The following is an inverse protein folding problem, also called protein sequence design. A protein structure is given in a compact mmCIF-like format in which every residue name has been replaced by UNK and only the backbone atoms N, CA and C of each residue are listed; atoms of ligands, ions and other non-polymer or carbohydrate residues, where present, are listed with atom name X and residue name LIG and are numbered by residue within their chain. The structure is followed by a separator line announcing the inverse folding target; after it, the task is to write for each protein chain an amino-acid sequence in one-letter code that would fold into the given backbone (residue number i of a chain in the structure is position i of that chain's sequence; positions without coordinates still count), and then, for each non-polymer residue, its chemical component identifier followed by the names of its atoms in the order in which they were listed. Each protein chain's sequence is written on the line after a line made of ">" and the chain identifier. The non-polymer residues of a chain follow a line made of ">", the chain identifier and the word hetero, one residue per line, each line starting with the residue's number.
data_IF_686324033059
#
_entry.id   IF_686324033059
#
_cell.length_a   1.000
_cell.length_b   1.000
_cell.length_c   1.000
_cell.angle_alpha   90.00
_cell.angle_beta   90.00
_cell.angle_gamma   90.00
#
_symmetry.space_group_name_H-M   'P 1'
#
loop_
_entity.id
_entity.type
_entity.pdbx_description
1 polymer ?
#
# COMPACT_ATOMS: atom_id res chain seq x y z
N UNK A 1 12.60 2.30 -43.67
CA UNK A 1 10.86 2.59 -42.98
C UNK A 1 11.18 1.24 -41.84
N UNK A 2 11.94 0.42 -41.31
CA UNK A 2 11.86 -0.73 -40.34
C UNK A 2 12.39 0.13 -39.16
N UNK A 3 13.51 0.70 -39.27
CA UNK A 3 14.08 1.03 -38.47
C UNK A 3 13.25 1.96 -36.94
N UNK A 4 12.19 3.02 -37.70
CA UNK A 4 11.26 3.78 -37.28
C UNK A 4 10.32 3.47 -36.20
N UNK A 5 9.76 2.26 -37.06
CA UNK A 5 9.05 1.30 -36.34
C UNK A 5 9.34 0.56 -35.26
N UNK A 6 10.52 -0.43 -35.25
CA UNK A 6 11.04 -0.86 -33.95
C UNK A 6 11.66 -0.07 -32.88
N UNK A 7 12.00 1.58 -33.33
CA UNK A 7 12.53 2.57 -32.36
C UNK A 7 10.99 3.21 -31.59
N UNK A 8 9.72 3.29 -31.71
CA UNK A 8 8.31 3.27 -31.25
C UNK A 8 8.43 2.27 -30.52
N UNK A 9 8.33 1.04 -31.21
CA UNK A 9 8.09 0.09 -30.27
C UNK A 9 8.57 -0.36 -28.82
N UNK A 10 10.08 0.26 -28.55
CA UNK A 10 10.83 0.26 -27.85
C UNK A 10 10.75 1.28 -26.81
N UNK A 11 9.70 2.30 -27.05
CA UNK A 11 9.98 3.97 -26.68
C UNK A 11 8.04 3.43 -26.30
N UNK A 12 7.45 2.47 -26.24
CA UNK A 12 6.37 1.95 -25.78
C UNK A 12 6.45 1.67 -24.51
N UNK A 13 5.56 2.70 -23.25
CA UNK A 13 5.48 2.05 -22.15
C UNK A 13 4.19 0.95 -21.80
N UNK A 14 4.63 -0.39 -21.16
CA UNK A 14 3.76 -0.97 -20.70
C UNK A 14 3.25 -0.10 -19.19
N UNK A 15 1.79 -0.41 -19.53
CA UNK A 15 1.44 0.50 -18.21
C UNK A 15 0.55 -0.90 -17.45
N UNK A 16 0.64 -0.62 -15.98
CA UNK A 16 0.29 -2.18 -15.23
C UNK A 16 -0.36 -1.24 -14.52
N UNK A 17 -1.77 -1.12 -14.32
CA UNK A 17 -2.71 -0.45 -13.40
C UNK A 17 -2.91 -1.06 -12.43
N UNK A 18 -2.80 -0.96 -10.68
CA UNK A 18 -2.75 -2.26 -9.68
C UNK A 18 -3.90 -1.45 -8.80
N UNK A 19 -5.10 -2.20 -8.98
CA UNK A 19 -6.43 -1.88 -7.74
C UNK A 19 -5.63 -2.07 -6.68
N UNK A 20 -5.54 -1.12 -5.52
CA UNK A 20 -5.08 -1.59 -4.21
C UNK A 20 -5.01 -0.96 -3.18
N UNK A 21 -5.24 -1.51 -1.45
CA UNK A 21 -6.14 -0.87 -0.28
C UNK A 21 -4.70 -0.47 0.66
N UNK A 22 -4.93 0.18 1.56
CA UNK A 22 -4.00 -0.10 2.65
C UNK A 22 -3.73 -0.87 3.82
N UNK A 23 -4.95 -1.56 3.87
CA UNK A 23 -5.62 -2.38 4.67
C UNK A 23 -5.25 -4.00 4.58
N UNK A 24 -4.80 -3.95 3.40
CA UNK A 24 -4.85 -5.48 2.79
C UNK A 24 -3.40 -5.46 2.94
N UNK A 25 -2.70 -7.23 3.83
CA UNK A 25 -1.84 -7.67 3.70
C UNK A 25 -1.15 -7.93 2.45
N UNK A 26 -1.95 -8.45 1.58
CA UNK A 26 -1.93 -9.35 0.38
C UNK A 26 -1.69 -8.39 -0.69
N UNK A 27 -1.83 -7.33 -0.17
CA UNK A 27 -1.45 -5.37 -1.12
C UNK A 27 -0.08 -5.39 -0.95
N UNK A 28 0.29 -5.54 -0.10
CA UNK A 28 1.74 -5.29 0.63
C UNK A 28 2.84 -6.42 -0.07
N UNK A 29 1.90 -7.58 0.19
CA UNK A 29 3.25 -8.72 -0.41
C UNK A 29 3.24 -8.96 -1.76
N UNK A 30 2.24 -8.26 -2.58
CA UNK A 30 1.87 -8.23 -3.61
C UNK A 30 2.76 -7.34 -4.38
N UNK A 31 2.97 -6.14 -3.45
CA UNK A 31 3.87 -4.95 -4.39
C UNK A 31 5.07 -5.33 -4.35
N UNK A 32 5.59 -5.62 -2.80
CA UNK A 32 6.96 -6.81 -3.28
C UNK A 32 7.14 -7.54 -4.50
N UNK A 33 6.48 -8.57 -4.62
CA UNK A 33 6.32 -9.86 -5.19
C UNK A 33 6.60 -8.62 -6.73
N UNK A 34 5.56 -7.77 -7.15
CA UNK A 34 5.68 -7.51 -8.28
C UNK A 34 6.90 -6.42 -8.83
N UNK A 35 7.73 -5.68 -7.77
CA UNK A 35 9.52 -5.39 -7.63
C UNK A 35 10.30 -5.96 -7.92
N UNK A 36 10.50 -7.37 -7.35
CA UNK A 36 11.06 -8.26 -7.49
C UNK A 36 10.98 -9.21 -8.91
N UNK A 37 9.86 -9.12 -9.33
CA UNK A 37 9.51 -9.86 -10.98
C UNK A 37 10.06 -8.74 -11.85
N UNK A 38 9.57 -7.28 -11.48
CA UNK A 38 9.94 -6.37 -12.44
C UNK A 38 11.80 -6.40 -12.67
N UNK A 39 12.53 -6.21 -11.20
CA UNK A 39 13.61 -6.41 -11.32
C UNK A 39 14.40 -7.31 -12.27
N UNK A 40 14.34 -8.52 -12.55
CA UNK A 40 13.81 -9.64 -13.50
C UNK A 40 13.88 -9.53 -14.65
N UNK A 41 13.08 -8.45 -14.81
CA UNK A 41 12.48 -8.39 -16.09
C UNK A 41 13.06 -7.04 -17.26
N UNK A 42 13.78 -7.67 -18.34
CA UNK A 42 14.74 -6.80 -18.79
C UNK A 42 14.17 -5.73 -19.63
N UNK A 43 13.16 -5.81 -20.13
CA UNK A 43 12.35 -4.18 -20.26
C UNK A 43 11.81 -2.93 -18.81
N UNK A 44 12.08 -3.29 -18.05
CA UNK A 44 11.77 -2.99 -16.91
C UNK A 44 11.25 -1.60 -16.91
N UNK A 45 12.55 -0.73 -17.75
CA UNK A 45 12.24 0.52 -17.73
C UNK A 45 11.26 1.17 -18.56
N UNK A 46 10.53 -0.05 -19.06
CA UNK A 46 9.34 0.46 -20.22
C UNK A 46 7.60 0.30 -19.50
N UNK A 47 7.94 -0.39 -18.28
CA UNK A 47 7.16 -0.65 -16.86
C UNK A 47 6.58 0.50 -16.59
N UNK A 48 5.29 1.04 -16.59
CA UNK A 48 4.75 2.25 -15.51
C UNK A 48 3.62 1.44 -15.05
N UNK A 49 3.80 1.85 -13.47
CA UNK A 49 2.93 1.47 -12.54
C UNK A 49 2.10 2.23 -12.27
N UNK A 50 0.93 2.49 -12.19
CA UNK A 50 -0.20 3.11 -11.98
C UNK A 50 -1.26 2.53 -10.46
N UNK A 51 -0.76 3.20 -9.49
CA UNK A 51 -1.09 3.00 -8.39
C UNK A 51 -2.99 3.63 -8.61
N UNK A 52 -4.02 3.11 -8.47
CA UNK A 52 -5.39 2.97 -8.06
C UNK A 52 -5.56 2.85 -6.81
N UNK A 53 -6.38 3.91 -6.41
CA UNK A 53 -7.53 3.13 -5.26
C UNK A 53 -8.28 2.28 -5.28
N UNK A 54 -8.78 1.07 -4.12
CA UNK A 54 -9.68 0.86 -3.94
C UNK A 54 -10.05 0.89 -2.70
N UNK A 55 -11.15 1.23 -1.76
CA UNK A 55 -11.46 0.44 -0.60
C UNK A 55 -11.95 -0.90 -0.19
N UNK A 56 -11.01 -1.60 0.73
CA UNK A 56 -11.79 -2.83 0.32
C UNK A 56 -13.08 -3.00 1.25
N UNK A 57 -13.22 -2.03 2.38
CA UNK A 57 -14.52 -1.40 3.49
C UNK A 57 -14.36 0.13 3.68
N UNK A 58 -15.72 0.91 2.61
CA UNK A 58 -15.52 1.73 2.87
C UNK A 58 -16.04 2.77 3.74
N UNK A 59 -17.02 2.09 4.62
CA UNK A 59 -17.64 2.01 5.68
C UNK A 59 -17.00 1.66 7.00
N UNK A 60 -15.80 1.11 6.93
CA UNK A 60 -14.61 0.77 8.35
C UNK A 60 -14.62 2.31 8.76
N UNK A 61 -14.67 1.69 10.57
CA UNK A 61 -14.66 3.10 11.49
C UNK A 61 -13.33 3.11 12.12
N UNK A 62 -12.48 4.09 12.00
CA UNK A 62 -11.26 4.06 12.67
C UNK A 62 -11.71 3.79 14.12
N UNK A 63 -11.11 3.00 14.41
CA UNK A 63 -11.02 2.99 16.08
C UNK A 63 -9.41 2.40 16.54
N UNK A 64 -8.40 2.94 17.34
CA UNK A 64 -7.52 2.66 17.82
C UNK A 64 -7.42 2.19 18.99
N UNK A 65 -9.00 2.23 19.67
CA UNK A 65 -8.93 0.65 20.78
C UNK A 65 -9.09 -0.71 20.85
N UNK A 66 -9.43 -0.83 19.50
CA UNK A 66 -9.60 -2.55 18.87
C UNK A 66 -8.78 -2.86 18.64
N UNK A 67 -8.36 -4.17 18.65
CA UNK A 67 -7.10 -4.67 17.91
C UNK A 67 -7.65 -5.48 16.17
N UNK A 68 -6.75 -4.93 15.50
CA UNK A 68 -7.05 -5.53 14.33
C UNK A 68 -7.49 -7.10 14.03
N UNK A 69 -7.04 -7.72 15.06
CA UNK A 69 -7.48 -9.09 15.21
C UNK A 69 -9.00 -9.21 15.69
N UNK A 70 -9.23 -8.46 16.39
CA UNK A 70 -11.01 -8.53 16.76
C UNK A 70 -11.63 -7.99 16.03
N UNK A 71 -11.32 -6.99 14.99
CA UNK A 71 -11.99 -6.29 14.23
C UNK A 71 -11.68 -7.41 12.69
N UNK A 72 -10.81 -7.72 12.34
CA UNK A 72 -11.06 -8.91 11.21
C UNK A 72 -12.14 -9.98 11.64
N UNK A 73 -11.88 -10.62 12.97
CA UNK A 73 -12.35 -11.63 12.97
C UNK A 73 -13.46 -11.69 13.22
N UNK A 74 -14.44 -10.52 13.68
CA UNK A 74 -15.63 -9.60 14.14
C UNK A 74 -16.11 -9.44 12.26
N UNK A 75 -15.75 -9.71 11.53
CA UNK A 75 -16.04 -9.29 10.39
C UNK A 75 -16.01 -10.30 9.54
N UNK A 76 -15.24 -11.20 9.54
CA UNK A 76 -15.04 -12.54 8.82
C UNK A 76 -16.22 -13.62 9.56
N UNK A 77 -16.80 -13.44 10.70
CA UNK A 77 -16.94 -14.34 11.91
C UNK A 77 -16.64 -15.41 12.17
N UNK A 78 -15.12 -15.10 12.66
CA UNK A 78 -14.15 -16.26 12.60
C UNK A 78 -14.08 -16.18 14.17
N UNK A 79 -13.72 -17.13 14.46
CA UNK A 79 -12.78 -17.30 15.91
C UNK A 79 -11.52 -16.19 15.84
N UNK A 80 -10.86 -15.62 17.04
CA UNK A 80 -9.61 -15.10 17.55
C UNK A 80 -8.57 -15.95 17.28
N UNK A 81 -8.74 -17.14 17.72
CA UNK A 81 -7.48 -18.17 17.59
C UNK A 81 -7.02 -18.28 16.30
N UNK A 82 -8.58 -18.75 15.37
CA UNK A 82 -8.28 -19.19 13.79
C UNK A 82 -7.69 -17.54 13.18
N UNK A 83 -7.86 -16.57 13.66
CA UNK A 83 -7.95 -15.20 13.06
C UNK A 83 -6.04 -15.19 13.59
N UNK A 84 -5.91 -15.07 14.49
CA UNK A 84 -4.54 -14.85 15.02
C UNK A 84 -4.13 -16.52 14.02
N UNK A 85 -3.99 -17.83 14.13
CA UNK A 85 -3.18 -18.12 13.13
C UNK A 85 -3.02 -17.83 11.59
N UNK A 86 -4.24 -17.19 11.16
CA UNK A 86 -4.15 -16.81 9.67
C UNK A 86 -3.02 -15.37 9.49
N UNK A 87 -3.42 -14.60 10.73
CA UNK A 87 -2.33 -13.56 10.84
C UNK A 87 -0.99 -13.68 10.72
N UNK A 88 -0.52 -15.29 11.62
CA UNK A 88 0.69 -15.40 12.04
C UNK A 88 1.30 -16.36 10.87
N UNK A 89 0.43 -16.59 10.11
CA UNK A 89 1.03 -17.06 8.32
C UNK A 89 1.07 -16.02 8.17
N UNK A 90 0.42 -15.37 7.78
CA UNK A 90 0.92 -14.06 6.91
C UNK A 90 1.92 -12.84 6.80
N UNK A 91 2.26 -12.67 8.72
CA UNK A 91 3.30 -12.40 8.90
C UNK A 91 4.76 -12.77 8.41
N UNK A 92 4.79 -14.66 8.90
CA UNK A 92 5.68 -15.32 8.48
C UNK A 92 5.98 -15.50 6.71
N UNK A 93 4.93 -15.12 6.04
CA UNK A 93 4.87 -14.97 4.18
C UNK A 93 5.50 -13.53 4.48
N UNK A 94 5.52 -12.39 4.87
CA UNK A 94 5.71 -11.65 4.90
C UNK A 94 7.28 -11.19 5.19
N UNK A 95 7.71 -12.03 6.06
CA UNK A 95 9.39 -12.41 6.91
C UNK A 95 9.84 -12.47 5.72
N UNK A 96 9.36 -13.76 4.84
CA UNK A 96 10.35 -14.36 3.92
C UNK A 96 10.45 -13.20 2.90
N UNK A 97 9.72 -12.39 2.89
CA UNK A 97 9.80 -11.69 1.76
C UNK A 97 10.80 -10.15 1.94
N UNK A 98 10.61 -10.00 3.69
CA UNK A 98 11.77 -8.68 4.12
C UNK A 98 11.04 -7.99 4.44
N UNK A 99 9.31 -7.88 5.08
CA UNK A 99 8.64 -7.14 5.05
C UNK A 99 8.75 -7.81 6.77
N UNK A 100 8.34 -7.12 7.97
CA UNK A 100 8.43 -7.01 9.06
C UNK A 100 6.68 -6.94 9.44
N UNK A 101 5.68 -7.64 9.60
CA UNK A 101 4.29 -7.16 10.06
C UNK A 101 4.08 -6.98 11.56
N UNK A 102 3.93 -6.37 11.81
CA UNK A 102 3.19 -6.54 13.25
C UNK A 102 1.43 -5.76 13.63
N UNK A 103 0.58 -7.19 13.41
CA UNK A 103 -0.48 -6.88 13.54
C UNK A 103 -1.06 -6.41 15.17
N UNK A 104 -0.04 -6.92 16.26
CA UNK A 104 -0.85 -6.25 17.57
C UNK A 104 -0.68 -5.00 17.54
N UNK A 105 0.09 -4.13 17.09
CA UNK A 105 0.53 -2.67 16.87
C UNK A 105 -0.81 -2.26 16.01
N UNK A 106 -0.90 -2.40 14.79
CA UNK A 106 -1.63 -2.08 13.49
C UNK A 106 -3.29 -1.80 14.29
N UNK A 107 -3.30 0.10 13.69
CA UNK A 107 -4.38 0.37 14.50
C UNK A 107 -5.41 0.25 13.29
N UNK A 108 -6.79 -0.31 13.53
CA UNK A 108 -7.85 -0.08 12.48
C UNK A 108 -8.20 1.27 11.49
N UNK A 109 -7.92 1.50 11.16
CA UNK A 109 -8.36 2.87 10.00
C UNK A 109 -8.94 2.63 8.79
N UNK A 110 -9.87 3.80 8.55
CA UNK A 110 -10.56 3.82 7.52
C UNK A 110 -9.30 4.64 6.70
N UNK A 111 -9.30 4.03 5.29
CA UNK A 111 -8.04 4.43 4.21
C UNK A 111 -8.72 5.02 3.43
N UNK A 112 -9.99 6.21 3.72
CA UNK A 112 -10.11 7.11 2.19
C UNK A 112 -9.07 8.08 2.73
N UNK A 113 -8.69 8.58 3.30
CA UNK A 113 -7.98 10.03 3.66
C UNK A 113 -6.29 9.44 3.21
N UNK A 114 -6.22 8.20 3.24
CA UNK A 114 -4.64 7.98 2.54
C UNK A 114 -4.67 8.00 1.13
N UNK A 115 -6.06 6.94 0.95
CA UNK A 115 -5.97 7.12 -0.71
C UNK A 115 -5.95 8.64 -1.04
N UNK A 116 -6.83 10.17 -0.61
CA UNK A 116 -6.84 11.17 -0.69
C UNK A 116 -5.57 11.29 -0.71
N UNK A 117 -4.37 11.24 -0.21
CA UNK A 117 -3.13 11.64 -0.05
C UNK A 117 -2.69 10.94 -1.09
N UNK A 118 -2.29 9.59 -1.44
CA UNK A 118 -1.97 9.03 -3.01
C UNK A 118 -2.41 9.65 -3.85
N UNK A 119 -3.52 9.84 -4.14
CA UNK A 119 -3.85 10.65 -5.19
C UNK A 119 -2.97 11.88 -5.60
N UNK A 120 -2.98 12.54 -4.40
CA UNK A 120 -2.17 13.93 -4.80
C UNK A 120 -0.97 13.62 -4.90
N UNK A 121 -0.45 12.76 -4.00
CA UNK A 121 1.01 12.52 -4.52
C UNK A 121 1.40 11.85 -6.11
N UNK A 122 0.69 11.33 -6.59
CA UNK A 122 0.86 10.77 -7.82
C UNK A 122 0.93 12.06 -8.67
N UNK A 123 0.01 12.95 -8.38
CA UNK A 123 0.04 14.03 -9.57
C UNK A 123 1.36 14.89 -9.37
N UNK A 124 2.59 14.38 -8.64
CA UNK A 124 3.74 14.85 -7.95
C UNK A 124 4.62 13.77 -8.50
N UNK A 125 4.41 12.98 -9.19
CA UNK A 125 5.08 11.56 -9.49
C UNK A 125 5.64 10.70 -7.90
N UNK A 126 4.97 10.95 -6.85
CA UNK A 126 5.30 10.50 -5.76
C UNK A 126 4.47 9.62 -5.34
N UNK A 127 3.49 8.75 -6.24
CA UNK A 127 2.54 7.96 -5.51
C UNK A 127 3.05 5.97 -5.06
N UNK A 128 3.94 5.89 -5.40
CA UNK A 128 5.02 4.86 -4.99
C UNK A 128 6.03 4.85 -4.00
N UNK A 129 6.59 5.96 -3.80
CA UNK A 129 7.48 6.72 -2.55
C UNK A 129 6.01 6.02 -1.36
N UNK A 130 5.08 7.03 -1.87
CA UNK A 130 3.59 7.29 -0.57
C UNK A 130 3.33 6.29 -0.36
N UNK A 131 3.14 5.03 -1.35
CA UNK A 131 2.24 3.89 -1.11
C UNK A 131 3.32 2.94 -0.51
N UNK A 132 4.77 3.25 -0.66
CA UNK A 132 5.61 2.12 0.62
C UNK A 132 5.37 2.88 1.92
N UNK A 133 5.97 3.89 2.41
CA UNK A 133 5.56 4.40 3.74
C UNK A 133 4.23 4.68 4.62
N UNK A 134 3.17 4.26 3.54
CA UNK A 134 2.28 3.93 4.15
C UNK A 134 1.54 2.71 4.90
N UNK A 135 2.07 1.84 3.60
CA UNK A 135 1.83 0.11 3.93
C UNK A 135 2.98 0.04 5.53
N UNK A 136 3.97 0.41 5.40
CA UNK A 136 4.69 0.35 5.90
C UNK A 136 4.11 0.68 7.58
N UNK A 137 3.46 1.93 7.76
CA UNK A 137 3.31 2.66 8.46
C UNK A 137 2.39 2.16 8.80
N UNK A 138 1.10 1.54 8.44
CA UNK A 138 0.07 0.73 8.68
C UNK A 138 1.05 -0.66 9.34
N UNK A 139 1.58 -1.84 8.76
CA UNK A 139 1.98 -3.19 8.93
C UNK A 139 2.94 -3.14 9.94
N UNK A 140 4.29 -2.44 9.89
CA UNK A 140 5.01 -2.29 10.66
C UNK A 140 5.07 -1.34 11.72
N UNK A 141 5.34 0.01 11.70
CA UNK A 141 5.09 0.81 12.59
C UNK A 141 3.58 0.77 13.35
N UNK A 142 2.41 0.68 13.25
CA UNK A 142 1.36 0.39 14.35
C UNK A 142 1.04 1.98 14.00
N UNK A 143 0.88 2.67 13.47
CA UNK A 143 0.54 4.20 13.06
C UNK A 143 -0.94 4.08 12.60
N UNK A 144 -1.83 5.36 13.02
CA UNK A 144 -2.92 5.27 12.78
C UNK A 144 -3.37 6.08 11.06
N UNK A 145 -3.30 5.68 9.92
CA UNK A 145 -3.11 5.74 9.19
C UNK A 145 -4.37 7.09 8.22
N UNK A 146 -5.71 7.02 9.42
CA UNK A 146 -6.34 8.07 9.11
C UNK A 146 -6.32 9.12 10.39
N UNK A 147 -5.06 9.35 10.52
CA UNK A 147 -4.63 10.63 11.44
C UNK A 147 -4.31 11.83 10.51
N UNK A 148 -4.76 12.83 10.59
CA UNK A 148 -4.01 14.05 9.56
C UNK A 148 -2.73 14.05 10.20
N UNK A 149 -1.89 14.25 11.26
CA UNK A 149 -0.80 14.50 11.45
C UNK A 149 0.28 13.22 11.36
N UNK A 150 -0.65 11.88 11.14
CA UNK A 150 0.41 10.64 11.08
C UNK A 150 0.76 11.18 9.27
N UNK A 151 -0.13 11.50 8.67
CA UNK A 151 -0.35 11.44 7.04
C UNK A 151 0.54 12.43 6.78
N UNK A 152 0.17 13.73 7.62
CA UNK A 152 1.23 14.96 7.11
C UNK A 152 2.77 14.23 7.65
N UNK A 153 3.12 13.75 8.48
CA UNK A 153 4.22 13.39 8.50
C UNK A 153 5.36 12.53 7.65
N UNK A 154 3.98 11.43 7.04
CA UNK A 154 4.56 10.73 6.41
C UNK A 154 4.99 11.43 5.05
N UNK A 155 3.86 12.50 4.32
CA UNK A 155 3.88 13.13 3.45
C UNK A 155 5.38 14.13 3.75
N UNK A 156 5.57 14.56 4.38
CA UNK A 156 6.99 15.57 4.41
C UNK A 156 8.16 14.46 4.66
N UNK A 157 8.18 13.01 4.95
CA UNK A 157 9.36 12.53 4.61
C UNK A 157 10.05 12.17 3.48
N UNK A 158 8.51 11.77 2.57
CA UNK A 158 8.92 11.79 0.82
C UNK A 158 8.79 13.16 0.35
N UNK A 159 8.76 13.87 0.86
CA UNK A 159 8.88 15.51 0.19
C UNK A 159 8.14 16.07 -0.39
N UNK A 160 6.66 15.93 0.09
CA UNK A 160 5.68 16.55 -0.43
C UNK A 160 5.06 17.67 0.03
N UNK A 161 4.52 19.09 -0.34
CA UNK A 161 4.30 19.85 0.05
C UNK A 161 3.27 20.11 1.28
N UNK A 162 3.53 20.85 2.09
CA UNK A 162 3.11 20.63 3.67
C UNK A 162 1.33 20.93 3.24
N UNK A 163 1.81 22.47 2.65
CA UNK A 163 0.20 23.23 2.68
C UNK A 163 -0.39 22.42 1.87
N UNK A 164 -0.16 22.25 0.40
CA UNK A 164 -0.97 21.58 -0.72
C UNK A 164 -1.57 20.22 -0.12
N UNK A 165 -0.69 19.25 0.46
CA UNK A 165 -1.02 17.99 1.20
C UNK A 165 -2.41 18.22 2.26
N UNK A 166 -2.44 19.11 2.85
CA UNK A 166 -3.49 19.50 3.74
C UNK A 166 -4.77 19.58 3.19
N UNK A 167 -4.76 20.12 1.88
CA UNK A 167 -5.94 20.64 1.09
C UNK A 167 -6.75 19.44 0.63
#
# INVERSE_FOLDING_TARGET
>A
GCNQTEKAMSNSKITVEVWSDFMCPFCYLGKRNFEKALERFPEQSAVNIVWKSFQLNPNMVTNPNISTTENLAKSKGWTLEYTRQMSNHVTQMAAGEGLLFDFDKAVVANSFNAHRLLQFAKTLGKGDELKEVLLYAYFTDGKNTDDDETLFALAAKIGLPEQEAKN
#
